data_IF_030617374617
#
_entry.id   IF_030617374617
#
_cell.length_a   1.000
_cell.length_b   1.000
_cell.length_c   1.000
_cell.angle_alpha   90.00
_cell.angle_beta   90.00
_cell.angle_gamma   90.00
#
_symmetry.space_group_name_H-M   'P 1'
#
loop_
_entity.id
_entity.type
_entity.pdbx_description
1 polymer ?
#
# COMPACT_ATOMS: atom_id res chain seq x y z
N UNK A 1 -11.78 7.21 62.50
CA UNK A 1 -12.71 7.66 61.35
C UNK A 1 -13.20 6.39 60.81
N UNK A 2 -14.31 6.52 60.40
CA UNK A 2 -14.83 5.53 59.54
C UNK A 2 -15.31 6.18 57.77
N UNK A 3 -14.61 5.49 56.94
CA UNK A 3 -14.30 5.80 55.67
C UNK A 3 -15.69 5.25 54.79
N UNK A 4 -16.04 5.87 54.03
CA UNK A 4 -17.50 5.44 52.62
C UNK A 4 -17.05 6.13 51.36
N UNK A 5 -17.21 5.37 50.48
CA UNK A 5 -17.55 5.14 49.27
C UNK A 5 -18.93 5.23 48.64
N UNK A 6 -19.47 5.95 47.36
CA UNK A 6 -21.15 6.06 46.61
C UNK A 6 -20.56 5.07 45.76
N UNK A 7 -21.47 3.76 45.57
CA UNK A 7 -21.61 2.99 44.69
C UNK A 7 -23.03 2.84 44.24
N UNK A 8 -23.43 3.76 42.70
CA UNK A 8 -24.66 3.54 42.43
C UNK A 8 -25.91 4.96 43.08
N UNK A 9 -25.21 5.28 43.66
CA UNK A 9 -25.74 6.59 45.11
C UNK A 9 -25.85 5.71 46.30
N UNK A 10 -24.98 4.58 46.35
CA UNK A 10 -25.41 4.34 47.66
C UNK A 10 -24.22 4.32 48.73
N UNK A 11 -24.18 4.90 50.03
CA UNK A 11 -23.06 4.83 50.64
C UNK A 11 -22.68 3.34 51.53
N UNK A 12 -21.51 2.86 51.19
CA UNK A 12 -20.87 2.12 51.57
C UNK A 12 -19.31 2.09 52.30
N UNK A 13 -19.62 1.76 53.70
CA UNK A 13 -18.61 1.72 54.80
C UNK A 13 -17.16 0.94 54.33
N UNK A 14 -16.05 1.24 54.53
CA UNK A 14 -14.89 1.02 53.90
C UNK A 14 -14.11 1.17 54.28
N UNK A 15 -13.12 0.05 54.73
CA UNK A 15 -11.65 0.24 54.92
C UNK A 15 -10.76 1.44 54.37
N UNK A 16 -9.57 2.10 55.30
CA UNK A 16 -8.93 3.13 54.75
C UNK A 16 -8.30 3.33 53.23
N UNK A 17 -7.65 1.79 53.51
CA UNK A 17 -7.28 1.66 51.74
C UNK A 17 -7.91 1.22 50.92
N UNK A 18 -8.97 0.98 50.86
CA UNK A 18 -9.89 0.77 49.98
C UNK A 18 -10.07 2.37 49.40
N UNK A 19 -10.48 3.15 50.79
CA UNK A 19 -10.87 4.44 50.35
C UNK A 19 -9.95 5.22 49.92
N UNK A 20 -8.99 4.79 49.75
CA UNK A 20 -7.25 5.42 48.98
C UNK A 20 -7.01 5.17 48.17
N UNK A 21 -7.46 3.44 47.52
CA UNK A 21 -6.97 3.26 46.61
C UNK A 21 -8.18 3.88 45.36
N UNK A 22 -9.21 3.89 45.67
CA UNK A 22 -10.88 4.48 44.96
C UNK A 22 -10.37 5.77 44.46
N UNK A 23 -9.76 6.33 45.55
CA UNK A 23 -9.76 8.43 45.18
C UNK A 23 -8.82 8.44 44.45
N UNK A 24 -7.58 7.55 44.47
CA UNK A 24 -6.28 7.52 43.83
C UNK A 24 -6.63 7.86 42.20
N UNK A 25 -7.60 6.22 41.64
CA UNK A 25 -8.19 5.89 40.82
C UNK A 25 -9.04 6.59 40.12
N UNK A 26 -10.18 7.08 40.73
CA UNK A 26 -10.78 8.34 40.41
C UNK A 26 -10.32 9.84 40.00
N UNK A 27 -9.32 10.31 41.00
CA UNK A 27 -8.92 11.49 40.41
C UNK A 27 -7.87 11.42 39.74
N UNK A 28 -7.23 10.16 39.00
CA UNK A 28 -6.66 10.01 37.90
C UNK A 28 -7.65 10.50 36.57
N UNK A 29 -8.82 9.29 36.80
CA UNK A 29 -9.51 9.54 35.51
C UNK A 29 -10.30 10.78 35.53
N UNK A 30 -10.66 11.65 36.94
CA UNK A 30 -11.21 12.80 36.25
C UNK A 30 -10.20 14.19 35.99
N UNK A 31 -9.26 13.48 35.82
CA UNK A 31 -7.87 14.42 35.23
C UNK A 31 -7.38 14.19 34.23
N UNK A 32 -7.61 12.72 33.65
CA UNK A 32 -7.17 12.45 32.32
C UNK A 32 -8.86 12.90 31.27
N UNK A 33 -9.67 13.01 31.98
CA UNK A 33 -10.79 13.98 31.36
C UNK A 33 -10.49 15.31 31.39
N UNK A 34 -10.10 15.98 31.95
CA UNK A 34 -10.14 17.67 32.14
C UNK A 34 -9.11 17.54 31.11
N UNK A 35 -8.03 16.80 30.94
CA UNK A 35 -7.09 16.99 29.39
C UNK A 35 -7.63 16.81 28.51
N UNK A 36 -8.70 16.03 28.66
CA UNK A 36 -9.55 15.82 26.87
C UNK A 36 -10.07 16.48 26.17
N UNK A 37 -10.93 17.41 27.75
CA UNK A 37 -11.69 18.83 26.98
C UNK A 37 -10.85 19.18 26.94
N UNK A 38 -9.44 19.62 27.86
CA UNK A 38 -8.78 20.72 27.57
C UNK A 38 -7.85 21.35 26.13
N UNK A 39 -7.66 19.63 26.08
CA UNK A 39 -7.52 19.52 24.41
C UNK A 39 -7.78 19.33 23.44
N UNK A 40 -9.34 19.53 23.41
CA UNK A 40 -10.39 19.15 22.78
C UNK A 40 -9.91 17.29 22.12
N UNK A 41 -8.85 16.76 22.59
CA UNK A 41 -9.00 15.26 22.25
C UNK A 41 -10.10 14.46 21.79
N UNK A 42 -10.64 14.29 20.69
CA UNK A 42 -11.83 13.52 20.31
C UNK A 42 -11.40 12.35 20.10
N UNK A 43 -11.92 11.11 21.19
CA UNK A 43 -12.16 10.09 20.79
C UNK A 43 -12.25 9.68 19.67
N UNK A 44 -12.13 8.51 18.95
CA UNK A 44 -12.37 7.73 17.83
C UNK A 44 -13.45 7.19 17.43
N UNK A 45 -14.19 6.72 19.02
CA UNK A 45 -15.46 6.65 18.75
C UNK A 45 -16.70 7.76 18.59
N UNK A 46 -16.36 8.75 19.06
CA UNK A 46 -17.05 10.51 18.82
C UNK A 46 -16.95 10.69 17.52
N UNK A 47 -16.29 9.92 15.93
CA UNK A 47 -16.32 9.98 14.46
C UNK A 47 -17.84 9.25 14.43
N UNK A 48 -18.38 9.63 13.71
CA UNK A 48 -19.46 9.02 13.15
C UNK A 48 -19.44 8.57 12.09
N UNK A 49 -19.72 7.22 11.21
CA UNK A 49 -19.01 6.32 10.28
C UNK A 49 -19.39 7.17 9.28
N UNK A 50 -20.10 8.15 8.86
CA UNK A 50 -19.69 9.00 7.71
C UNK A 50 -19.00 10.43 8.28
N UNK A 51 -18.38 10.56 9.09
CA UNK A 51 -16.96 11.45 9.41
C UNK A 51 -15.92 11.04 8.70
N UNK A 52 -15.91 9.24 9.18
CA UNK A 52 -14.85 8.85 8.11
C UNK A 52 -14.81 8.55 7.12
N UNK A 53 -16.23 8.59 6.53
CA UNK A 53 -16.62 8.47 4.72
C UNK A 53 -15.48 9.68 3.84
N UNK A 54 -15.45 10.91 4.86
CA UNK A 54 -14.27 11.78 4.04
C UNK A 54 -13.07 11.61 3.86
N UNK A 55 -12.58 10.44 3.93
CA UNK A 55 -11.11 9.64 3.08
C UNK A 55 -11.49 10.11 1.71
N UNK A 56 -10.80 10.93 1.00
CA UNK A 56 -10.28 11.88 -0.03
C UNK A 56 -9.12 11.17 -0.35
N UNK A 57 -9.78 10.17 -1.25
CA UNK A 57 -9.20 9.32 -2.35
C UNK A 57 -7.92 10.01 -2.80
N UNK A 58 -6.88 9.39 -2.25
CA UNK A 58 -5.69 9.80 -2.24
C UNK A 58 -5.52 10.22 -4.29
N UNK A 59 -5.96 11.23 -4.53
CA UNK A 59 -6.08 11.73 -6.21
C UNK A 59 -4.68 10.87 -6.99
N UNK A 60 -3.16 10.60 -6.01
CA UNK A 60 -2.07 10.48 -6.57
C UNK A 60 -2.31 8.86 -6.89
N UNK A 61 -3.22 8.37 -6.25
CA UNK A 61 -2.88 6.94 -6.83
C UNK A 61 -4.01 6.32 -7.32
N UNK A 62 -4.03 6.26 -8.96
CA UNK A 62 -4.86 5.76 -9.54
C UNK A 62 -5.21 4.17 -9.48
N UNK A 63 -5.93 3.41 -8.80
CA UNK A 63 -6.00 2.06 -8.51
C UNK A 63 -6.21 1.40 -9.91
N UNK A 64 -7.39 1.88 -10.28
CA UNK A 64 -7.63 1.32 -11.63
C UNK A 64 -6.51 1.42 -12.56
N UNK A 65 -5.63 2.24 -12.88
CA UNK A 65 -4.80 2.26 -13.56
C UNK A 65 -3.47 1.14 -13.19
N UNK A 66 -3.45 1.25 -12.15
CA UNK A 66 -2.09 0.24 -11.37
C UNK A 66 -2.73 -1.17 -11.79
N UNK A 67 -4.11 -1.41 -11.82
CA UNK A 67 -4.69 -3.01 -12.15
C UNK A 67 -4.63 -2.92 -13.49
N UNK A 68 -5.11 -1.97 -14.51
CA UNK A 68 -4.68 -2.32 -16.11
C UNK A 68 -3.27 -2.12 -16.17
N UNK A 69 -2.09 -1.75 -15.56
CA UNK A 69 -0.72 -2.31 -15.79
C UNK A 69 -0.41 -3.36 -15.49
N UNK A 70 -0.93 -4.02 -13.96
CA UNK A 70 -0.32 -5.34 -13.78
C UNK A 70 -1.12 -6.22 -14.94
N UNK A 71 -2.17 -6.28 -14.95
CA UNK A 71 -2.88 -6.76 -16.30
C UNK A 71 -2.02 -7.12 -17.31
N UNK A 72 -1.41 -5.72 -18.20
CA UNK A 72 -0.91 -5.54 -19.27
C UNK A 72 0.48 -6.38 -18.93
N UNK A 73 1.43 -5.92 -17.91
CA UNK A 73 2.18 -6.95 -17.30
C UNK A 73 2.86 -8.25 -17.61
N UNK A 74 1.24 -9.03 -16.72
CA UNK A 74 1.02 -10.17 -17.07
C UNK A 74 1.26 -10.91 -17.97
N UNK A 75 0.38 -10.67 -18.97
CA UNK A 75 0.50 -10.82 -20.92
C UNK A 75 1.65 -10.23 -21.17
N UNK A 76 2.32 -9.56 -21.04
CA UNK A 76 3.76 -9.34 -21.68
C UNK A 76 4.89 -10.61 -21.40
N UNK A 77 4.80 -10.82 -19.78
CA UNK A 77 5.24 -12.09 -19.41
C UNK A 77 4.94 -13.11 -19.80
N UNK A 78 3.89 -13.46 -20.07
CA UNK A 78 3.16 -14.66 -20.92
C UNK A 78 3.65 -14.52 -22.07
N UNK A 79 3.79 -13.94 -23.22
CA UNK A 79 3.84 -13.55 -24.44
C UNK A 79 5.68 -13.79 -24.58
N UNK A 80 6.52 -13.05 -23.35
CA UNK A 80 7.50 -13.18 -23.89
C UNK A 80 7.88 -14.71 -23.70
N UNK A 81 7.77 -15.57 -23.02
CA UNK A 81 7.63 -16.76 -22.67
C UNK A 81 7.76 -17.64 -24.09
N UNK A 82 6.70 -17.02 -24.63
CA UNK A 82 6.35 -18.18 -26.40
C UNK A 82 7.34 -17.68 -26.71
N UNK A 83 8.64 -16.73 -26.82
CA UNK A 83 9.33 -16.74 -27.82
C UNK A 83 10.81 -17.40 -27.84
N UNK A 84 10.94 -17.67 -28.73
CA UNK A 84 12.70 -18.46 -28.40
C UNK A 84 13.83 -18.10 -28.04
N UNK A 85 14.91 -18.93 -27.63
CA UNK A 85 16.33 -18.16 -26.96
C UNK A 85 16.55 -17.13 -27.79
N UNK A 86 16.25 -17.21 -29.03
CA UNK A 86 17.41 -16.31 -29.70
C UNK A 86 16.59 -14.56 -29.99
N UNK A 87 14.99 -14.98 -30.12
CA UNK A 87 14.00 -13.86 -30.20
C UNK A 87 14.00 -13.48 -28.81
N UNK A 88 14.01 -14.14 -27.56
CA UNK A 88 13.95 -13.47 -26.35
C UNK A 88 15.40 -12.83 -25.98
N UNK A 89 16.45 -13.38 -26.55
CA UNK A 89 17.93 -12.81 -25.89
C UNK A 89 17.98 -11.14 -26.90
N UNK A 90 17.53 -11.58 -28.27
CA UNK A 90 17.26 -10.05 -28.66
C UNK A 90 16.66 -9.13 -28.00
N UNK A 91 15.49 -9.27 -28.02
CA UNK A 91 14.65 -7.80 -26.81
C UNK A 91 15.32 -7.77 -25.60
N UNK A 92 15.46 -8.96 -24.72
CA UNK A 92 16.58 -8.37 -23.87
C UNK A 92 18.05 -7.38 -24.08
N UNK A 93 18.39 -7.78 -24.90
CA UNK A 93 19.62 -7.08 -25.41
C UNK A 93 19.31 -5.62 -25.25
N UNK A 94 17.98 -5.35 -26.24
CA UNK A 94 18.00 -4.30 -27.32
C UNK A 94 17.23 -3.29 -25.92
N UNK A 95 16.18 -4.25 -24.97
CA UNK A 95 15.57 -3.01 -24.07
C UNK A 95 15.88 -3.66 -22.81
N UNK A 96 16.74 -4.44 -22.02
CA UNK A 96 17.02 -4.32 -20.90
C UNK A 96 18.59 -3.65 -20.46
N UNK A 97 19.52 -4.47 -21.67
CA UNK A 97 21.17 -4.67 -21.51
C UNK A 97 20.89 -3.16 -22.49
N UNK A 98 20.09 -2.57 -22.67
CA UNK A 98 20.70 -1.37 -24.11
C UNK A 98 21.76 -1.09 -24.41
N UNK A 99 21.77 -2.52 -25.49
CA UNK A 99 22.91 -2.50 -26.75
C UNK A 99 22.10 -1.85 -28.35
N UNK A 100 22.57 -1.43 -28.60
CA UNK A 100 22.09 -0.89 -30.03
C UNK A 100 22.37 -2.41 -31.05
N UNK A 101 21.45 -2.03 -32.06
CA UNK A 101 21.22 -2.62 -33.02
C UNK A 101 22.34 -3.03 -33.52
N UNK A 102 24.09 -1.79 -33.52
CA UNK A 102 24.97 -2.32 -34.50
C UNK A 102 25.85 -3.08 -33.34
N UNK A 103 26.10 -2.99 -32.04
CA UNK A 103 26.61 -3.77 -31.12
C UNK A 103 26.15 -5.52 -31.19
N UNK A 104 25.14 -5.63 -31.35
CA UNK A 104 24.20 -6.94 -31.55
C UNK A 104 24.44 -7.27 -33.25
N UNK A 105 24.86 -6.68 -33.96
CA UNK A 105 24.83 -6.87 -35.12
C UNK A 105 26.37 -7.14 -34.85
N UNK A 106 27.55 -6.72 -34.29
CA UNK A 106 28.57 -7.15 -34.42
C UNK A 106 28.82 -8.62 -33.63
N UNK A 107 28.56 -8.75 -32.61
CA UNK A 107 28.18 -9.98 -31.38
C UNK A 107 28.35 -10.76 -32.31
N UNK A 108 27.11 -10.90 -33.34
CA UNK A 108 26.13 -12.07 -33.93
C UNK A 108 26.75 -12.28 -35.06
N UNK A 109 27.30 -11.15 -35.58
CA UNK A 109 28.39 -11.43 -37.18
C UNK A 109 26.63 -11.29 -38.30
N UNK A 110 25.70 -10.52 -37.70
CA UNK A 110 24.97 -10.53 -38.80
C UNK A 110 24.63 -9.15 -39.19
N UNK A 111 23.54 -8.79 -40.76
CA UNK A 111 23.94 -7.61 -40.34
C UNK A 111 22.70 -6.92 -39.74
N UNK A 112 23.00 -5.31 -39.91
CA UNK A 112 22.66 -4.69 -38.62
C UNK A 112 21.18 -4.57 -39.18
N UNK A 113 20.51 -4.56 -40.78
CA UNK A 113 19.15 -4.34 -41.43
C UNK A 113 18.32 -6.14 -41.09
N UNK A 114 19.55 -7.32 -40.59
CA UNK A 114 18.81 -8.46 -40.31
C UNK A 114 18.37 -8.51 -39.30
N UNK A 115 18.96 -8.11 -37.60
CA UNK A 115 18.74 -7.39 -37.02
C UNK A 115 17.78 -6.93 -36.47
N UNK A 116 17.67 -5.56 -37.31
CA UNK A 116 16.44 -4.54 -36.85
C UNK A 116 15.71 -5.27 -37.84
N UNK A 117 15.47 -5.91 -39.04
CA UNK A 117 13.60 -6.82 -39.54
C UNK A 117 13.20 -8.16 -38.20
N UNK A 118 14.25 -8.86 -37.90
CA UNK A 118 14.24 -9.60 -36.64
C UNK A 118 13.39 -8.81 -35.43
N UNK A 119 13.81 -7.65 -35.05
CA UNK A 119 13.30 -6.91 -34.16
C UNK A 119 11.37 -6.58 -34.13
N UNK A 120 11.47 -6.10 -35.73
CA UNK A 120 10.41 -5.78 -36.01
C UNK A 120 9.17 -6.65 -35.85
N UNK A 121 9.63 -7.89 -36.42
CA UNK A 121 8.28 -9.26 -36.53
C UNK A 121 8.35 -10.06 -35.06
N UNK A 122 9.28 -9.56 -33.93
CA UNK A 122 8.64 -9.64 -33.01
C UNK A 122 7.93 -8.63 -32.39
N UNK A 123 8.16 -7.91 -31.98
CA UNK A 123 7.54 -6.76 -31.96
C UNK A 123 6.50 -6.74 -32.21
N UNK A 124 6.02 -6.44 -33.49
CA UNK A 124 4.95 -7.12 -34.08
C UNK A 124 3.59 -8.03 -33.51
N UNK A 125 4.72 -9.56 -33.17
CA UNK A 125 3.95 -10.57 -32.61
C UNK A 125 3.64 -10.21 -31.24
N UNK A 126 4.73 -9.84 -30.57
CA UNK A 126 4.70 -9.43 -28.93
C UNK A 126 2.86 -8.56 -29.42
N UNK A 127 3.02 -7.36 -29.80
CA UNK A 127 2.22 -6.63 -30.33
C UNK A 127 0.54 -7.26 -30.51
N UNK A 128 0.30 -8.10 -31.38
CA UNK A 128 -0.78 -8.97 -31.60
C UNK A 128 -1.27 -9.95 -30.27
N UNK A 129 0.00 -10.41 -29.79
CA UNK A 129 -0.66 -10.85 -28.29
C UNK A 129 -1.29 -9.95 -26.82
N UNK A 130 -0.65 -8.67 -27.40
CA UNK A 130 -1.10 -7.98 -26.05
C UNK A 130 -2.33 -6.92 -27.03
N UNK A 131 -2.89 -7.34 -27.74
CA UNK A 131 -4.45 -6.72 -28.49
C UNK A 131 -5.41 -7.78 -28.11
#
# INVERSE_FOLDING_TARGET
>A
MSYFIYVNGIRVPVSKEVYSEYWRLTNRENYLNRLEIQYRVRPFSDYADDQLTNFMADEKMNVEKITETKEILQLLYESLLLLNDDEFSLVKNLFFEEKTLSEISLSNQISISTVARRRDKILNYLKKLLQ
#
